data_IF_887546351753
#
_entry.id   IF_887546351753
#
_cell.length_a   1.000
_cell.length_b   1.000
_cell.length_c   1.000
_cell.angle_alpha   90.00
_cell.angle_beta   90.00
_cell.angle_gamma   90.00
#
_symmetry.space_group_name_H-M   'P 1'
#
loop_
_entity.id
_entity.type
_entity.pdbx_description
1 polymer ?
#
# COMPACT_ATOMS: atom_id res chain seq x y z
N UNK A 1 26.67 -4.80 12.29
CA UNK A 1 25.91 -6.10 11.30
C UNK A 1 24.72 -6.53 11.90
N UNK A 2 23.32 -6.24 11.92
CA UNK A 2 22.45 -6.08 12.41
C UNK A 2 21.71 -7.67 11.53
N UNK A 3 21.17 -8.28 12.60
CA UNK A 3 19.90 -9.70 11.91
C UNK A 3 18.66 -9.72 12.56
N UNK A 4 17.50 -9.48 12.08
CA UNK A 4 16.33 -9.53 12.47
C UNK A 4 15.67 -10.52 12.04
N UNK A 5 14.64 -11.25 12.50
CA UNK A 5 13.86 -12.37 12.41
C UNK A 5 12.40 -11.23 12.41
N UNK A 6 11.23 -12.20 11.82
CA UNK A 6 9.77 -11.60 12.82
C UNK A 6 8.75 -12.46 11.66
N UNK A 7 7.81 -12.80 12.58
CA UNK A 7 6.70 -13.98 12.74
C UNK A 7 5.34 -13.13 12.71
N UNK A 8 4.31 -13.15 12.22
CA UNK A 8 3.55 -13.03 12.13
C UNK A 8 2.12 -13.97 11.71
N UNK A 9 1.35 -14.19 12.43
CA UNK A 9 0.26 -15.60 11.53
C UNK A 9 -1.20 -14.91 11.93
N UNK A 10 -2.29 -14.91 11.48
CA UNK A 10 -3.82 -14.39 11.45
C UNK A 10 -4.34 -15.60 10.53
N UNK A 11 -5.58 -15.61 10.51
CA UNK A 11 -6.40 -16.17 10.12
C UNK A 11 -6.35 -16.25 8.22
N UNK A 12 -6.46 -15.18 7.69
CA UNK A 12 -5.96 -15.17 6.31
C UNK A 12 -4.55 -14.37 5.89
N UNK A 13 -3.74 -14.36 6.73
CA UNK A 13 -2.20 -13.79 6.52
C UNK A 13 -1.32 -14.13 7.42
N UNK A 14 0.01 -14.95 6.76
CA UNK A 14 0.91 -15.37 7.87
C UNK A 14 2.01 -14.88 6.92
N UNK A 15 3.22 -14.23 7.52
CA UNK A 15 4.13 -13.42 7.50
C UNK A 15 5.44 -13.67 8.16
N UNK A 16 6.48 -13.98 7.20
CA UNK A 16 7.71 -14.56 8.02
C UNK A 16 8.97 -14.21 7.49
N UNK A 17 9.90 -13.60 8.14
CA UNK A 17 11.23 -13.06 7.28
C UNK A 17 12.42 -13.20 8.00
N UNK A 18 13.37 -13.08 7.66
CA UNK A 18 14.68 -12.97 8.39
C UNK A 18 15.39 -12.06 7.43
N UNK A 19 15.96 -10.82 8.31
CA UNK A 19 17.10 -10.13 7.46
C UNK A 19 18.20 -9.82 8.00
N UNK A 20 19.41 -9.46 7.01
CA UNK A 20 20.40 -8.90 7.53
C UNK A 20 20.40 -7.61 6.91
N UNK A 21 21.35 -6.50 7.87
CA UNK A 21 21.29 -5.14 7.37
C UNK A 21 22.77 -4.47 8.26
N UNK A 22 23.44 -4.07 6.76
CA UNK A 22 24.30 -2.95 7.63
C UNK A 22 24.34 -1.41 7.36
N UNK A 23 24.03 -0.78 7.98
CA UNK A 23 23.91 0.57 8.24
C UNK A 23 25.05 1.69 7.46
N UNK A 24 26.66 0.85 7.29
CA UNK A 24 27.39 1.24 6.42
C UNK A 24 28.39 -0.01 6.05
N UNK A 25 28.34 0.45 4.52
CA UNK A 25 29.32 -0.25 3.98
C UNK A 25 30.80 0.26 3.35
N UNK A 26 32.14 -0.31 4.65
CA UNK A 26 32.96 0.25 4.42
C UNK A 26 33.01 1.64 4.82
N UNK A 27 33.60 2.72 4.43
CA UNK A 27 33.57 3.92 4.73
C UNK A 27 32.52 5.17 4.18
N UNK A 28 32.19 4.43 3.03
CA UNK A 28 30.66 4.94 2.98
C UNK A 28 29.27 5.35 3.26
N UNK A 29 28.62 5.92 3.15
CA UNK A 29 27.14 6.14 3.53
C UNK A 29 26.09 5.46 3.20
N UNK A 30 26.47 4.57 2.43
CA UNK A 30 25.54 3.11 1.91
C UNK A 30 25.36 2.38 3.13
N UNK A 31 23.91 2.09 2.88
CA UNK A 31 22.91 0.95 3.83
C UNK A 31 23.08 0.02 2.56
N UNK A 32 22.87 -1.44 3.17
CA UNK A 32 22.59 -2.70 2.59
C UNK A 32 21.64 -3.10 3.60
N UNK A 33 20.88 -4.14 2.85
CA UNK A 33 19.86 -5.17 3.50
C UNK A 33 19.53 -6.33 2.62
N UNK A 34 19.73 -7.66 3.06
CA UNK A 34 19.53 -8.58 2.01
C UNK A 34 17.93 -9.28 3.35
N UNK A 35 16.58 -9.60 2.81
CA UNK A 35 15.62 -10.31 3.26
C UNK A 35 14.90 -11.21 2.56
N UNK A 36 15.21 -12.26 3.60
CA UNK A 36 14.57 -13.51 2.89
C UNK A 36 13.00 -13.96 3.49
N UNK A 37 12.19 -14.39 2.72
CA UNK A 37 10.84 -14.35 2.96
C UNK A 37 10.19 -14.92 2.65
N UNK A 38 8.73 -15.39 3.73
CA UNK A 38 7.47 -16.21 3.10
C UNK A 38 6.30 -15.51 3.45
N UNK A 39 5.29 -15.51 2.60
CA UNK A 39 4.02 -14.88 2.91
C UNK A 39 3.08 -15.67 2.40
N UNK A 40 2.06 -15.71 2.98
CA UNK A 40 0.75 -16.36 2.57
C UNK A 40 -0.28 -15.27 2.85
N UNK A 41 -0.78 -15.54 1.94
CA UNK A 41 -2.34 -14.26 1.84
C UNK A 41 -3.57 -14.86 1.20
N UNK A 42 -4.89 -15.11 2.22
CA UNK A 42 -6.01 -15.30 1.20
C UNK A 42 -6.78 -13.97 1.15
N UNK A 43 -6.62 -13.90 -0.02
CA UNK A 43 -7.87 -12.54 -0.43
C UNK A 43 -9.00 -12.98 -0.88
N UNK A 44 -10.28 -12.41 -0.44
CA UNK A 44 -11.37 -12.45 -1.15
C UNK A 44 -11.16 -11.99 -2.11
N UNK A 45 -12.07 -12.06 -3.62
CA UNK A 45 -12.02 -11.55 -4.79
C UNK A 45 -13.59 -10.62 -4.69
N UNK A 46 -13.55 -9.72 -5.48
CA UNK A 46 -14.54 -9.25 -6.20
C UNK A 46 -15.55 -8.82 -7.39
N UNK A 47 -16.62 -9.17 -7.85
CA UNK A 47 -17.21 -8.52 -9.20
C UNK A 47 -17.35 -7.35 -9.34
N UNK A 48 -17.20 -6.48 -10.23
CA UNK A 48 -17.66 -4.94 -10.96
C UNK A 48 -18.72 -4.87 -9.99
N UNK A 49 -19.67 -5.33 -9.96
CA UNK A 49 -20.62 -4.80 -8.99
C UNK A 49 -20.51 -4.76 -7.06
N UNK A 50 -19.22 -5.36 -6.73
CA UNK A 50 -18.49 -5.20 -6.15
C UNK A 50 -19.00 -6.40 -4.47
N UNK A 51 -19.64 -7.38 -5.01
CA UNK A 51 -19.98 -8.64 -4.48
C UNK A 51 -19.22 -9.51 -4.40
N UNK A 52 -18.98 -10.29 -2.95
CA UNK A 52 -17.77 -11.37 -3.30
C UNK A 52 -18.00 -12.55 -4.51
N UNK A 53 -17.28 -12.62 -5.12
CA UNK A 53 -16.99 -13.64 -6.62
C UNK A 53 -15.91 -14.74 -5.97
N UNK A 54 -15.26 -14.76 -5.56
CA UNK A 54 -14.29 -15.85 -4.81
C UNK A 54 -12.77 -15.58 -3.58
N UNK A 55 -12.49 -16.61 -3.53
CA UNK A 55 -11.13 -16.05 -2.80
C UNK A 55 -9.73 -16.42 -3.29
N UNK A 56 -8.76 -16.20 -3.46
CA UNK A 56 -7.32 -16.39 -4.07
C UNK A 56 -6.33 -16.28 -3.00
N UNK A 57 -6.04 -17.50 -2.01
CA UNK A 57 -4.89 -18.29 -1.99
C UNK A 57 -3.70 -17.69 -2.72
N UNK A 58 -2.66 -16.59 -1.98
CA UNK A 58 -1.49 -16.45 -2.65
C UNK A 58 -0.21 -16.97 -1.66
N UNK A 59 0.80 -17.31 -1.85
CA UNK A 59 2.49 -17.62 -1.39
C UNK A 59 3.39 -17.59 -2.12
N UNK A 60 4.06 -16.23 -1.72
CA UNK A 60 5.06 -15.81 -2.07
C UNK A 60 6.05 -16.34 -1.16
N UNK A 61 7.34 -16.93 -1.66
CA UNK A 61 8.64 -17.10 -1.45
C UNK A 61 9.79 -16.47 -2.14
N UNK A 62 10.58 -15.34 -1.16
CA UNK A 62 11.60 -14.45 -2.08
C UNK A 62 12.59 -13.53 -1.60
N UNK A 63 13.72 -13.44 -1.90
CA UNK A 63 14.90 -12.77 -1.25
C UNK A 63 14.91 -11.56 -2.03
N UNK A 64 15.04 -10.41 -1.12
CA UNK A 64 14.96 -8.85 -1.47
C UNK A 64 16.54 -8.30 -1.28
N UNK A 65 16.56 -8.03 -2.09
CA UNK A 65 18.54 -7.00 -1.10
C UNK A 65 18.32 -5.81 -1.83
N UNK A 66 18.34 -4.59 -0.94
CA UNK A 66 18.67 -3.51 -1.32
C UNK A 66 19.53 -2.97 -0.83
N UNK A 67 20.27 -1.84 -1.79
CA UNK A 67 21.31 -1.02 -1.39
C UNK A 67 20.42 0.81 -1.74
N UNK A 68 20.64 1.24 -0.03
CA UNK A 68 19.98 2.43 0.12
C UNK A 68 21.08 3.94 0.24
N UNK A 69 20.85 5.07 0.17
CA UNK A 69 21.26 6.11 0.60
C UNK A 69 20.46 7.57 0.96
N UNK A 70 21.12 8.54 1.67
CA UNK A 70 20.29 9.60 2.09
C UNK A 70 20.82 9.99 1.25
N UNK A 71 20.04 11.13 0.06
CA UNK A 71 20.48 11.92 -0.78
C UNK A 71 19.21 12.96 -0.93
N UNK A 72 19.67 14.50 -0.04
CA UNK A 72 19.48 15.62 -0.11
C UNK A 72 18.04 15.53 0.31
N UNK A 73 17.85 16.42 -1.34
CA UNK A 73 16.31 16.42 -1.10
C UNK A 73 15.23 15.56 -1.92
N UNK A 74 15.61 14.30 -2.30
CA UNK A 74 15.45 13.14 -2.61
C UNK A 74 14.69 12.16 -1.56
N UNK A 75 15.39 12.74 -0.23
CA UNK A 75 15.33 12.16 1.05
C UNK A 75 15.71 10.33 0.79
N UNK A 76 15.34 9.40 1.45
CA UNK A 76 16.32 7.85 0.93
C UNK A 76 15.97 7.72 -0.39
N UNK A 77 17.24 7.56 -0.88
CA UNK A 77 16.59 6.81 -2.41
C UNK A 77 17.74 5.12 -2.19
N UNK A 78 16.55 4.23 -2.84
CA UNK A 78 16.85 2.59 -2.81
C UNK A 78 16.76 2.47 -4.48
N UNK A 79 18.17 0.83 -4.27
CA UNK A 79 17.84 0.38 -5.27
C UNK A 79 17.55 -0.86 -5.11
N UNK A 80 16.95 -1.68 -5.16
CA UNK A 80 16.58 -3.06 -4.94
C UNK A 80 16.25 -4.23 -6.01
N UNK A 81 16.62 -5.38 -5.79
CA UNK A 81 16.72 -6.90 -6.73
C UNK A 81 15.71 -7.62 -5.46
N UNK A 82 14.52 -8.03 -6.23
CA UNK A 82 13.77 -8.94 -5.67
C UNK A 82 13.50 -10.29 -6.60
N UNK A 83 13.60 -11.13 -5.63
CA UNK A 83 13.80 -12.67 -6.49
C UNK A 83 12.28 -13.15 -6.21
N UNK A 84 11.60 -13.39 -6.58
CA UNK A 84 9.89 -13.83 -6.03
C UNK A 84 9.70 -15.14 -6.49
N UNK A 85 9.71 -16.07 -5.76
CA UNK A 85 8.72 -17.27 -6.24
C UNK A 85 7.01 -17.24 -5.71
N UNK A 86 5.60 -17.29 -6.50
CA UNK A 86 4.48 -16.98 -6.68
C UNK A 86 3.98 -17.93 -7.04
N UNK A 87 3.18 -18.70 -5.60
CA UNK A 87 2.23 -19.67 -6.14
C UNK A 87 0.78 -18.83 -5.31
N UNK A 88 -0.55 -18.66 -6.52
CA UNK A 88 -1.63 -18.46 -5.95
C UNK A 88 -2.69 -19.61 -6.91
N UNK A 89 -3.96 -19.35 -6.11
CA UNK A 89 -5.07 -20.19 -6.81
C UNK A 89 -5.81 -19.37 -6.66
N UNK A 90 -6.89 -19.49 -7.46
CA UNK A 90 -8.32 -18.37 -7.21
C UNK A 90 -9.67 -19.47 -7.29
N UNK A 91 -10.34 -18.84 -6.81
CA UNK A 91 -11.68 -20.34 -6.62
C UNK A 91 -12.24 -19.82 -7.94
N UNK A 92 -12.13 -18.99 -8.41
CA UNK A 92 -13.47 -18.33 -9.62
C UNK A 92 -12.61 -19.76 -11.04
N UNK A 93 -11.18 -19.66 -10.74
CA UNK A 93 -10.59 -20.70 -11.68
C UNK A 93 -9.70 -21.73 -11.20
N UNK A 94 -10.00 -22.88 -12.61
CA UNK A 94 -9.82 -24.22 -12.10
C UNK A 94 -7.90 -23.95 -12.45
N UNK A 95 -7.30 -24.31 -11.24
CA UNK A 95 -5.94 -24.67 -11.67
C UNK A 95 -4.73 -23.76 -10.53
N UNK A 96 -3.57 -23.98 -10.52
CA UNK A 96 -2.75 -23.58 -9.34
C UNK A 96 -1.74 -22.64 -10.99
N UNK A 97 -1.51 -21.83 -9.99
CA UNK A 97 -0.52 -20.79 -11.09
C UNK A 97 0.89 -20.35 -10.13
N UNK A 98 1.98 -20.83 -10.72
CA UNK A 98 3.15 -20.68 -10.71
C UNK A 98 3.97 -19.66 -11.22
N UNK A 99 4.53 -18.99 -10.71
CA UNK A 99 5.46 -17.90 -11.27
C UNK A 99 6.73 -17.36 -10.61
N UNK A 100 7.78 -16.99 -11.25
CA UNK A 100 8.86 -16.60 -10.80
C UNK A 100 8.84 -15.39 -11.31
N UNK A 101 8.94 -14.28 -10.18
CA UNK A 101 9.30 -12.81 -10.88
C UNK A 101 10.60 -12.27 -9.86
N UNK A 102 11.23 -11.60 -10.89
CA UNK A 102 12.26 -11.15 -10.53
C UNK A 102 11.96 -9.81 -11.18
N UNK A 103 12.57 -8.75 -10.02
CA UNK A 103 12.50 -7.38 -10.37
C UNK A 103 13.45 -6.50 -9.92
N UNK A 104 13.82 -5.60 -10.43
CA UNK A 104 14.54 -4.66 -9.65
C UNK A 104 13.95 -3.16 -9.41
N UNK A 105 14.36 -2.65 -8.54
CA UNK A 105 13.14 -1.53 -8.01
C UNK A 105 13.93 -0.22 -7.62
N UNK A 106 14.01 0.79 -7.94
CA UNK A 106 14.33 1.85 -7.64
C UNK A 106 13.24 2.86 -7.01
N UNK A 107 13.85 3.51 -5.78
CA UNK A 107 12.29 4.04 -5.00
C UNK A 107 13.44 5.01 -4.44
N UNK A 108 12.58 6.42 -4.28
CA UNK A 108 12.98 7.87 -3.29
C UNK A 108 11.56 7.74 -2.35
N UNK A 109 12.14 8.03 -1.42
CA UNK A 109 10.90 8.12 -0.13
C UNK A 109 11.51 9.18 0.56
N UNK A 110 10.49 10.35 0.52
CA UNK A 110 11.16 11.94 1.85
C UNK A 110 9.97 11.56 2.60
N UNK A 111 10.37 11.29 3.68
CA UNK A 111 9.56 11.59 5.17
C UNK A 111 9.65 12.24 5.94
N UNK A 112 9.12 13.60 6.25
CA UNK A 112 9.28 14.87 7.58
C UNK A 112 8.15 15.27 8.66
N UNK A 113 7.73 13.60 8.47
CA UNK A 113 6.36 13.60 9.76
C UNK A 113 6.98 14.25 10.56
N UNK A 114 6.20 15.11 11.51
CA UNK A 114 6.66 15.28 12.98
C UNK A 114 6.34 14.71 14.26
N UNK A 115 5.39 13.59 13.69
CA UNK A 115 5.21 12.41 14.41
C UNK A 115 4.54 11.11 13.99
N UNK A 116 4.24 10.01 14.94
CA UNK A 116 3.84 8.76 14.72
C UNK A 116 3.35 8.36 15.75
N UNK A 117 1.68 8.20 15.86
CA UNK A 117 0.72 8.19 14.57
C UNK A 117 0.47 9.90 15.20
N UNK A 118 -0.95 10.09 14.03
CA UNK A 118 -1.32 11.30 13.58
C UNK A 118 -0.61 12.36 13.75
N UNK A 119 -0.41 12.52 12.20
CA UNK A 119 1.11 13.18 12.40
C UNK A 119 0.37 15.01 12.07
N UNK A 120 1.02 16.16 12.54
CA UNK A 120 0.13 17.44 12.25
C UNK A 120 0.51 18.32 11.20
N UNK A 121 2.09 17.85 11.02
CA UNK A 121 3.07 18.74 10.14
C UNK A 121 3.92 17.97 8.99
N UNK A 122 4.25 18.07 8.00
CA UNK A 122 5.47 17.10 7.14
C UNK A 122 4.93 16.55 5.74
N UNK A 123 5.75 16.19 5.29
CA UNK A 123 5.34 15.09 4.00
C UNK A 123 5.65 13.63 4.26
N UNK A 124 4.91 12.89 3.19
CA UNK A 124 5.66 11.30 2.86
C UNK A 124 4.82 11.22 1.64
N UNK A 125 6.39 11.44 0.45
CA UNK A 125 6.34 11.62 -0.64
C UNK A 125 7.31 9.75 -0.84
N UNK A 126 6.41 9.02 -2.05
CA UNK A 126 7.23 8.02 -2.52
C UNK A 126 6.84 8.42 -3.72
N UNK A 127 8.00 7.14 -4.15
CA UNK A 127 8.13 7.32 -6.00
C UNK A 127 8.81 6.32 -6.44
N UNK A 128 8.33 5.23 -7.29
CA UNK A 128 8.82 4.04 -7.40
C UNK A 128 8.29 3.49 -8.61
N UNK A 129 9.95 3.24 -9.12
CA UNK A 129 9.65 2.51 -10.48
C UNK A 129 10.23 0.89 -10.25
N UNK A 130 9.52 0.14 -11.37
CA UNK A 130 9.58 -1.19 -10.35
C UNK A 130 10.01 -1.83 -12.55
N UNK A 131 10.75 -2.46 -12.58
CA UNK A 131 10.90 -3.06 -14.11
C UNK A 131 11.35 -4.42 -13.38
N UNK A 132 10.02 -5.23 -13.66
CA UNK A 132 10.04 -6.73 -13.94
C UNK A 132 10.48 -7.36 -15.71
N UNK A 133 11.26 -8.10 -15.37
CA UNK A 133 11.34 -8.68 -16.55
C UNK A 133 11.92 -10.05 -16.94
N UNK A 134 11.92 -11.07 -17.84
CA UNK A 134 12.07 -12.43 -18.23
C UNK A 134 13.99 -12.25 -18.71
N UNK A 135 14.66 -11.03 -18.92
CA UNK A 135 15.70 -11.27 -18.70
C UNK A 135 16.53 -11.29 -18.00
N UNK A 136 15.77 -11.05 -16.77
CA UNK A 136 16.21 -11.49 -15.06
C UNK A 136 15.96 -13.11 -15.04
N UNK A 137 15.59 -13.89 -15.66
CA UNK A 137 15.12 -14.81 -15.48
C UNK A 137 13.58 -15.52 -14.86
N UNK A 138 12.67 -14.01 -14.74
CA UNK A 138 11.52 -14.51 -14.43
C UNK A 138 10.32 -14.95 -15.82
N UNK A 139 9.49 -15.14 -15.49
CA UNK A 139 8.30 -15.69 -16.10
C UNK A 139 7.23 -14.73 -16.73
N UNK A 140 7.45 -13.48 -15.86
CA UNK A 140 6.64 -12.25 -16.51
C UNK A 140 7.19 -11.23 -16.76
N UNK A 141 6.51 -9.87 -17.82
CA UNK A 141 7.53 -8.81 -17.80
C UNK A 141 6.36 -7.51 -17.98
N UNK A 142 6.55 -6.58 -17.09
CA UNK A 142 6.02 -5.66 -16.89
C UNK A 142 6.55 -4.00 -15.97
N UNK A 143 6.23 -3.10 -16.55
CA UNK A 143 6.71 -1.85 -15.58
C UNK A 143 5.83 -1.30 -15.17
N UNK A 144 6.44 -0.94 -14.24
CA UNK A 144 5.37 -0.31 -12.88
C UNK A 144 5.96 0.71 -12.35
N UNK A 145 4.73 1.94 -12.42
CA UNK A 145 5.38 3.54 -11.34
C UNK A 145 4.22 3.58 -11.09
N UNK A 146 4.74 3.88 -9.48
CA UNK A 146 4.00 3.96 -8.28
C UNK A 146 4.40 5.36 -7.86
N UNK A 147 3.28 6.51 -7.60
CA UNK A 147 3.50 7.85 -6.64
C UNK A 147 2.77 7.58 -5.47
N UNK A 148 3.07 8.08 -4.88
CA UNK A 148 1.99 8.39 -3.41
C UNK A 148 2.59 9.82 -2.75
N UNK A 149 1.78 11.37 -2.75
CA UNK A 149 2.35 12.50 -2.45
C UNK A 149 1.18 12.44 -1.46
N UNK A 150 1.60 12.78 0.08
CA UNK A 150 0.72 13.47 1.33
C UNK A 150 1.38 14.50 1.76
N UNK A 151 0.78 15.43 2.06
CA UNK A 151 1.01 16.45 3.09
C UNK A 151 -0.01 16.33 4.51
N UNK A 152 0.68 17.17 5.45
CA UNK A 152 -0.11 17.66 6.80
C UNK A 152 0.16 19.09 6.68
N UNK A 153 -0.88 19.89 6.80
CA UNK A 153 -0.94 21.04 7.39
C UNK A 153 -2.37 21.36 8.05
N UNK A 154 -2.07 21.98 9.54
CA UNK A 154 -2.79 22.66 10.73
C UNK A 154 -2.48 24.14 10.74
N UNK A 155 -3.54 24.23 9.89
CA UNK A 155 -3.97 25.72 10.02
C UNK A 155 -4.53 26.57 11.65
N UNK A 156 -4.95 25.69 12.66
CA UNK A 156 -5.36 25.74 14.08
C UNK A 156 -5.03 24.71 15.46
N UNK A 157 -4.89 24.69 16.22
CA UNK A 157 -4.14 23.86 17.32
C UNK A 157 -5.04 22.27 17.57
N UNK A 158 -6.25 22.76 16.15
CA UNK A 158 -7.42 21.61 16.77
C UNK A 158 -7.47 20.84 15.41
N UNK A 159 -7.56 21.65 14.11
CA UNK A 159 -7.71 21.21 12.77
C UNK A 159 -6.32 20.86 12.28
N UNK A 160 -6.55 19.58 11.11
CA UNK A 160 -5.15 19.42 10.47
C UNK A 160 -6.13 18.71 9.30
N UNK A 161 -5.45 19.25 7.77
CA UNK A 161 -5.92 18.89 7.14
C UNK A 161 -4.85 18.15 5.90
N UNK A 162 -5.37 16.85 5.35
CA UNK A 162 -4.46 15.96 4.91
C UNK A 162 -4.95 15.09 3.78
N UNK A 163 -4.34 16.41 2.71
CA UNK A 163 -4.35 15.44 0.95
C UNK A 163 -3.65 14.37 0.72
N UNK A 164 -3.92 13.76 0.05
CA UNK A 164 -2.88 12.83 0.04
C UNK A 164 -3.35 12.26 -2.07
N UNK A 165 -2.15 12.65 -2.95
CA UNK A 165 -2.69 11.70 -4.43
C UNK A 165 -1.80 10.26 -4.41
N UNK A 166 -2.22 9.79 -4.76
CA UNK A 166 -1.66 8.24 -5.29
C UNK A 166 -1.75 8.19 -6.56
N UNK A 167 -0.85 7.74 -7.91
CA UNK A 167 -1.14 7.54 -9.00
C UNK A 167 -0.14 6.04 -9.60
N UNK A 168 -1.19 5.08 -10.03
CA UNK A 168 0.05 3.88 -10.25
C UNK A 168 -0.55 3.09 -11.82
N UNK A 169 0.61 3.27 -12.21
CA UNK A 169 0.61 2.85 -13.68
C UNK A 169 1.14 1.88 -14.42
N UNK A 170 1.18 0.82 -14.84
CA UNK A 170 1.39 -0.54 -15.94
C UNK A 170 1.29 -0.49 -17.22
N UNK A 171 2.34 -0.53 -18.21
CA UNK A 171 2.43 -0.48 -19.27
C UNK A 171 1.75 -1.65 -19.85
N UNK A 172 1.54 -2.71 -19.18
CA UNK A 172 1.24 -4.24 -19.88
C UNK A 172 0.48 -4.35 -18.53
N UNK A 173 -0.49 -5.51 -18.80
CA UNK A 173 -1.52 -6.11 -17.63
C UNK A 173 -0.18 -6.97 -16.63
N UNK A 174 -0.86 -6.49 -15.24
CA UNK A 174 -0.14 -6.99 -14.68
C UNK A 174 -0.78 -8.29 -13.64
N UNK A 175 0.24 -9.42 -13.30
CA UNK A 175 -0.54 -10.61 -12.65
C UNK A 175 -1.15 -10.38 -11.32
N UNK A 176 -2.39 -10.97 -11.25
CA UNK A 176 -3.25 -10.23 -10.19
C UNK A 176 -2.73 -10.19 -9.00
N UNK A 177 -1.41 -11.00 -8.13
CA UNK A 177 -0.77 -10.98 -7.43
C UNK A 177 -0.14 -9.63 -7.44
N UNK A 178 -0.06 -8.86 -8.30
CA UNK A 178 0.82 -7.37 -8.72
C UNK A 178 0.01 -5.93 -8.45
N UNK A 179 -1.03 -6.11 -9.14
CA UNK A 179 -1.85 -5.39 -8.99
C UNK A 179 -1.95 -4.15 -8.15
N UNK A 180 -2.23 -3.09 -8.42
CA UNK A 180 -3.06 -2.10 -7.86
C UNK A 180 -4.14 -2.20 -6.69
N UNK A 181 -4.20 -2.06 -5.90
CA UNK A 181 -5.78 -2.11 -5.14
C UNK A 181 -6.15 -1.00 -4.55
N UNK A 182 -7.44 -0.38 -4.41
CA UNK A 182 -8.12 0.71 -3.88
C UNK A 182 -9.73 -0.17 -2.98
N UNK A 183 -9.53 0.76 -1.94
CA UNK A 183 -11.10 0.07 -0.88
C UNK A 183 -10.09 -0.12 0.45
N UNK A 184 -11.10 0.33 1.30
CA UNK A 184 -10.57 0.30 3.02
C UNK A 184 -10.42 1.45 3.61
N UNK A 185 -10.21 1.66 4.86
CA UNK A 185 -10.54 2.88 5.82
C UNK A 185 -9.61 3.94 5.25
N UNK A 186 -7.97 3.69 4.74
CA UNK A 186 -7.40 4.44 4.83
C UNK A 186 -6.71 4.73 2.47
N UNK A 187 -8.05 4.22 2.18
CA UNK A 187 -7.80 4.01 0.83
C UNK A 187 -8.93 4.63 0.32
N UNK A 188 -10.03 3.96 0.39
CA UNK A 188 -11.29 4.89 -0.29
C UNK A 188 -12.62 4.48 0.42
N UNK A 189 -13.64 5.28 0.85
CA UNK A 189 -14.71 5.20 1.81
C UNK A 189 -15.55 4.29 1.56
N UNK A 190 -15.96 3.71 1.80
CA UNK A 190 -17.24 3.03 1.29
C UNK A 190 -16.88 1.55 0.65
N UNK A 191 -15.86 1.22 0.01
CA UNK A 191 -15.32 -0.17 0.10
C UNK A 191 -14.52 -0.64 0.84
N UNK A 192 -14.64 -1.93 0.80
CA UNK A 192 -14.04 -3.24 1.44
C UNK A 192 -12.77 -2.97 1.08
N UNK A 193 -11.16 -3.50 1.85
CA UNK A 193 -10.48 -3.26 2.04
C UNK A 193 -9.90 -4.48 0.49
N UNK A 194 -9.00 -3.63 -0.49
CA UNK A 194 -8.62 -3.99 -1.41
C UNK A 194 -9.85 -4.37 -2.27
N UNK A 195 -11.18 -4.00 -2.14
CA UNK A 195 -12.05 -4.53 -3.03
C UNK A 195 -11.72 -4.10 -4.59
N UNK A 196 -11.79 -3.05 -4.77
CA UNK A 196 -11.00 -2.66 -6.94
C UNK A 196 -9.71 -3.22 -7.08
N UNK A 197 -9.15 -3.72 -7.80
CA UNK A 197 -8.12 -4.12 -8.22
C UNK A 197 -7.78 -3.88 -9.72
N UNK A 198 -6.50 -3.13 -10.01
CA UNK A 198 -5.90 -2.93 -11.53
C UNK A 198 -4.92 -2.79 -12.31
N UNK A 199 -4.73 -2.57 -13.20
CA UNK A 199 -3.11 -2.08 -13.56
C UNK A 199 -2.80 -0.59 -13.66
N UNK A 200 -4.21 0.33 -13.39
CA UNK A 200 -4.12 1.58 -13.40
C UNK A 200 -4.56 2.04 -11.99
N UNK A 201 -4.27 3.10 -11.07
CA UNK A 201 -4.93 3.44 -10.14
C UNK A 201 -4.51 4.94 -10.22
N UNK A 202 -6.16 5.85 -10.15
CA UNK A 202 -5.63 6.81 -9.68
C UNK A 202 -6.45 7.32 -8.66
N UNK A 203 -6.27 7.94 -7.49
CA UNK A 203 -6.67 8.41 -6.01
C UNK A 203 -6.07 9.77 -5.50
N UNK A 204 -7.10 10.46 -5.01
CA UNK A 204 -7.25 11.92 -4.48
C UNK A 204 -7.71 11.55 -2.81
N UNK A 205 -7.40 11.38 -1.63
CA UNK A 205 -7.61 11.34 -0.59
C UNK A 205 -7.71 12.92 0.23
N UNK A 206 -8.91 13.29 0.48
CA UNK A 206 -9.02 14.74 1.46
C UNK A 206 -9.44 14.41 2.84
N UNK A 207 -8.53 14.28 3.72
CA UNK A 207 -8.89 13.87 4.91
C UNK A 207 -9.05 15.37 6.20
N UNK A 208 -9.84 15.57 6.78
CA UNK A 208 -9.70 16.75 7.68
C UNK A 208 -10.14 16.25 9.14
N UNK A 209 -9.07 16.26 9.79
CA UNK A 209 -9.40 15.49 11.30
C UNK A 209 -8.91 17.15 12.63
N UNK A 210 -9.90 16.64 12.96
CA UNK A 210 -10.02 17.13 14.63
C UNK A 210 -9.69 16.51 15.74
N UNK A 211 -8.60 17.15 16.62
CA UNK A 211 -7.92 16.79 17.73
C UNK A 211 -9.37 16.80 18.75
N UNK A 212 -10.38 16.31 19.41
CA UNK A 212 -10.60 16.29 20.85
C UNK A 212 -10.16 15.95 22.01
N UNK A 213 -10.51 16.43 23.11
CA UNK A 213 -10.20 15.97 24.50
C UNK A 213 -9.58 14.43 24.58
N UNK A 214 -8.77 14.35 25.68
CA UNK A 214 -8.47 13.27 25.66
C UNK A 214 -7.96 12.03 24.34
N UNK A 215 -6.57 12.76 23.88
CA UNK A 215 -6.17 11.88 22.87
C UNK A 215 -7.24 11.45 21.82
N UNK A 216 -8.11 11.19 21.39
CA UNK A 216 -9.59 11.41 20.65
C UNK A 216 -9.20 12.39 19.26
N UNK A 217 -9.68 11.89 18.02
CA UNK A 217 -9.08 12.57 17.03
C UNK A 217 -10.63 11.82 16.36
N UNK A 218 -10.96 12.97 15.43
CA UNK A 218 -12.01 12.32 14.52
C UNK A 218 -11.57 13.30 13.59
N UNK A 219 -11.63 12.39 11.95
CA UNK A 219 -11.63 12.43 10.74
C UNK A 219 -12.52 12.58 9.89
N UNK A 220 -12.82 13.83 9.26
CA UNK A 220 -13.96 13.53 7.70
C UNK A 220 -13.15 13.08 6.41
N UNK A 221 -13.49 12.07 5.50
CA UNK A 221 -12.67 11.63 4.39
C UNK A 221 -13.66 11.92 3.34
N UNK A 222 -12.66 12.71 2.20
CA UNK A 222 -13.35 12.59 1.31
C UNK A 222 -12.09 12.30 -0.09
N UNK A 223 -12.97 11.00 -0.83
CA UNK A 223 -12.02 10.38 -1.28
C UNK A 223 -12.21 10.22 -2.71
N UNK A 224 -11.39 10.52 -3.99
CA UNK A 224 -12.11 10.68 -5.27
C UNK A 224 -10.80 9.49 -6.51
N UNK A 225 -11.24 8.43 -6.71
CA UNK A 225 -10.38 7.93 -7.39
C UNK A 225 -11.21 6.45 -8.47
N UNK A 226 -10.22 5.76 -8.91
CA UNK A 226 -10.24 4.74 -9.64
C UNK A 226 -9.40 3.66 -9.92
N UNK A 227 -9.67 2.42 -9.97
CA UNK A 227 -8.48 1.79 -10.71
C UNK A 227 -9.19 0.95 -12.24
N UNK A 228 -8.01 0.70 -13.29
CA UNK A 228 -8.36 0.85 -14.59
C UNK A 228 -8.12 -0.49 -14.96
N UNK A 229 -8.49 -1.32 -16.02
CA UNK A 229 -7.46 -2.28 -16.32
C UNK A 229 -6.33 -1.78 -17.71
N UNK A 230 -5.35 -2.73 -17.90
CA UNK A 230 -4.38 -2.31 -18.71
C UNK A 230 -5.20 -2.27 -19.95
N UNK A 231 -6.16 -2.77 -20.74
CA UNK A 231 -6.72 -2.27 -21.97
C UNK A 231 -7.29 -0.89 -21.86
N UNK A 232 -8.03 -0.20 -20.58
CA UNK A 232 -8.54 0.34 -20.59
C UNK A 232 -8.02 2.23 -20.37
N UNK A 233 -8.37 3.14 -21.31
CA UNK A 233 -7.50 4.28 -21.08
C UNK A 233 -8.43 5.20 -19.75
N UNK A 234 -7.59 5.93 -19.20
CA UNK A 234 -7.66 6.69 -18.07
C UNK A 234 -8.97 7.43 -18.18
N UNK A 235 -9.60 7.70 -17.63
CA UNK A 235 -11.24 8.56 -18.00
C UNK A 235 -11.19 9.06 -17.05
N UNK A 236 -10.65 10.75 -16.57
CA UNK A 236 -11.20 11.36 -15.42
C UNK A 236 -12.70 11.83 -15.12
N UNK A 237 -13.62 11.20 -15.98
CA UNK A 237 -15.03 11.23 -15.85
C UNK A 237 -15.69 10.17 -15.06
N UNK A 238 -14.81 9.09 -15.29
CA UNK A 238 -15.08 8.14 -14.49
C UNK A 238 -14.77 7.56 -12.82
N UNK A 239 -14.35 8.55 -12.28
CA UNK A 239 -14.05 8.84 -11.15
C UNK A 239 -15.17 8.93 -10.38
N UNK A 240 -14.76 7.71 -9.25
CA UNK A 240 -15.75 7.38 -8.17
C UNK A 240 -15.90 7.99 -6.69
N UNK A 241 -16.50 8.35 -6.44
CA UNK A 241 -16.30 9.35 -5.02
C UNK A 241 -16.89 8.72 -3.55
N UNK A 242 -15.95 8.52 -2.36
CA UNK A 242 -16.00 8.32 -1.20
C UNK A 242 -16.15 9.29 -0.20
N UNK A 243 -17.25 9.00 0.88
CA UNK A 243 -17.44 10.37 2.14
C UNK A 243 -17.17 9.20 3.18
N UNK A 244 -16.33 9.86 4.41
CA UNK A 244 -16.41 8.79 5.33
C UNK A 244 -16.25 9.82 6.19
N UNK A 245 -16.33 9.19 7.84
CA UNK A 245 -16.24 9.81 8.85
C UNK A 245 -15.24 8.64 9.62
N UNK A 246 -14.03 9.24 10.81
CA UNK A 246 -13.44 8.47 11.04
C UNK A 246 -13.64 9.22 12.68
N UNK A 247 -13.37 7.74 13.78
CA UNK A 247 -13.30 8.10 15.10
C UNK A 247 -11.98 7.29 15.60
N UNK A 248 -11.05 8.16 15.63
CA UNK A 248 -10.07 7.56 16.45
C UNK A 248 -9.58 7.53 17.75
N UNK A 249 -8.77 6.90 17.98
CA UNK A 249 -8.48 7.02 19.81
C UNK A 249 -6.85 6.91 19.61
N UNK A 250 -5.55 7.51 20.22
CA UNK A 250 -4.75 7.06 20.39
C UNK A 250 -4.44 6.51 21.96
N UNK A 251 -4.13 5.16 21.70
CA UNK A 251 -3.58 4.27 22.95
C UNK A 251 -2.11 4.20 23.37
N UNK A 252 -1.81 3.51 24.33
CA UNK A 252 -0.56 3.39 24.69
C UNK A 252 0.01 2.12 24.11
N UNK A 253 -1.16 1.27 23.37
CA UNK A 253 -0.99 0.09 22.64
C UNK A 253 -0.69 0.44 21.06
N UNK A 254 -0.90 1.30 20.50
CA UNK A 254 -1.73 1.96 19.50
C UNK A 254 -2.96 2.46 19.00
N UNK A 255 -2.75 3.27 17.70
CA UNK A 255 -4.57 3.92 16.90
C UNK A 255 -5.52 2.61 17.60
N UNK A 256 -6.45 2.91 17.99
CA UNK A 256 -7.97 2.22 17.79
C UNK A 256 -8.51 3.30 16.93
N UNK A 257 -9.42 2.79 16.02
CA UNK A 257 -10.06 3.27 14.60
C UNK A 257 -11.39 2.89 14.66
N UNK A 258 -11.99 3.45 14.35
CA UNK A 258 -13.39 3.16 14.36
C UNK A 258 -14.28 4.28 12.84
N UNK A 259 -14.69 3.50 11.97
CA UNK A 259 -14.69 4.17 10.91
C UNK A 259 -16.08 3.95 9.89
N UNK A 260 -16.74 4.88 9.38
CA UNK A 260 -17.87 4.20 8.57
C UNK A 260 -17.61 5.45 7.30
N UNK A 261 -17.67 4.60 6.35
CA UNK A 261 -17.98 5.10 5.04
C UNK A 261 -18.64 4.71 3.72
N UNK A 262 -19.16 5.69 2.79
CA UNK A 262 -20.38 5.62 2.02
C UNK A 262 -19.47 5.97 0.44
N UNK A 263 -19.47 4.98 -0.61
CA UNK A 263 -19.40 4.89 -2.16
C UNK A 263 -20.31 5.59 -2.50
N UNK A 264 -20.38 7.11 -3.10
CA UNK A 264 -21.28 7.40 -3.67
C UNK A 264 -21.81 7.03 -4.47
N UNK A 265 -21.30 6.62 -5.55
CA UNK A 265 -21.80 6.21 -7.26
C UNK A 265 -22.92 4.89 -6.95
N UNK A 266 -22.33 4.33 -6.48
CA UNK A 266 -22.82 2.67 -6.02
C UNK A 266 -23.41 2.71 -4.86
N UNK A 267 -24.08 3.62 -4.16
CA UNK A 267 -24.70 3.21 -2.58
C UNK A 267 -24.12 2.61 -1.55
N UNK A 268 -22.77 2.09 -1.53
CA UNK A 268 -22.79 0.99 -0.90
C UNK A 268 -21.83 1.76 0.44
N UNK A 269 -22.37 1.65 1.66
CA UNK A 269 -21.77 1.51 2.71
C UNK A 269 -20.70 0.75 3.37
N UNK A 270 -20.28 1.18 4.42
CA UNK A 270 -19.23 0.08 5.29
C UNK A 270 -18.85 0.45 6.78
N UNK A 271 -18.83 0.01 7.92
CA UNK A 271 -18.41 0.14 8.49
C UNK A 271 -16.44 -0.84 9.23
N UNK A 272 -16.06 -0.11 9.52
CA UNK A 272 -13.92 -0.36 9.57
C UNK A 272 -13.97 -0.23 10.95
N UNK A 273 -13.19 -1.25 11.46
CA UNK A 273 -12.35 -1.02 12.56
C UNK A 273 -10.75 -1.71 12.20
N UNK A 274 -10.10 -0.64 13.26
CA UNK A 274 -8.61 -1.21 12.99
C UNK A 274 -7.98 -1.24 14.83
N UNK A 275 -7.32 -1.60 15.30
CA UNK A 275 -7.03 -1.77 16.51
C UNK A 275 -4.73 -2.00 16.86
N UNK A 276 -4.20 -0.96 16.92
CA UNK A 276 -2.99 -1.51 17.33
C UNK A 276 -1.87 -0.88 15.81
N UNK A 277 -1.00 -0.71 16.18
CA UNK A 277 0.21 -0.08 15.10
C UNK A 277 0.87 -1.23 13.35
N UNK A 278 0.39 -0.30 12.54
CA UNK A 278 0.60 -0.83 10.95
C UNK A 278 2.07 -0.95 11.42
N UNK A 279 2.34 -2.40 11.17
CA UNK A 279 3.99 -2.82 10.82
C UNK A 279 4.25 -3.23 9.48
#
# INVERSE_FOLDING_TARGET
>A
MELLSHAGAGPDRQAYYGAARLDRIFFTLFTARARAYYRRLERTTYDPLGREDGVRDERKAGVLFTLGRQIARLGSVTGGLRLEHINYRDSRFPGKVSLDVRTITLRSEVETLDRVPFPTRGHHNIVQLDLTGKLLGGDVEYTRIYTSLGTYFTPTPLLTYHPTFTLGISRIGLPPTEQFYMGGLHSFSGLRTHQLAGDKLILLNQELRVRLPLRWYLTGHFDIGEVYKSTDEIKLSNLRHGIGATLAFDSPLGPLEFGYGVELDSDIDRWYFRAGFSF
#
